data_IF_983036570782
#
_entry.id   IF_983036570782
#
_cell.length_a   1.000
_cell.length_b   1.000
_cell.length_c   1.000
_cell.angle_alpha   90.00
_cell.angle_beta   90.00
_cell.angle_gamma   90.00
#
_symmetry.space_group_name_H-M   'P 1'
#
loop_
_entity.id
_entity.type
_entity.pdbx_description
1 polymer ?
#
# COMPACT_ATOMS: atom_id res chain seq x y z
N UNK A 1 -33.41 -23.29 -21.07
CA UNK A 1 -32.51 -22.47 -20.39
C UNK A 1 -33.00 -21.17 -20.31
N UNK A 2 -33.33 -20.37 -18.85
CA UNK A 2 -33.23 -19.11 -19.21
C UNK A 2 -32.36 -18.35 -19.57
N UNK A 3 -32.18 -16.89 -20.14
CA UNK A 3 -31.37 -16.15 -20.51
C UNK A 3 -30.13 -15.94 -19.30
N UNK A 4 -29.12 -15.60 -19.57
CA UNK A 4 -27.81 -15.42 -19.15
C UNK A 4 -27.77 -13.41 -18.74
N UNK A 5 -28.26 -13.46 -17.31
CA UNK A 5 -28.37 -11.70 -17.60
C UNK A 5 -27.40 -10.92 -16.71
N UNK A 6 -26.13 -12.20 -16.26
CA UNK A 6 -24.84 -11.16 -15.47
C UNK A 6 -23.92 -11.96 -15.68
N UNK A 7 -22.97 -11.47 -15.80
CA UNK A 7 -21.10 -11.44 -15.74
C UNK A 7 -20.78 -11.12 -14.30
N UNK A 8 -20.42 -12.23 -13.50
CA UNK A 8 -18.67 -11.47 -12.96
C UNK A 8 -18.27 -12.32 -12.91
N UNK A 9 -16.86 -11.72 -13.96
CA UNK A 9 -15.68 -12.30 -14.04
C UNK A 9 -14.67 -12.62 -12.67
N UNK A 10 -14.45 -13.43 -12.04
CA UNK A 10 -13.71 -13.50 -10.53
C UNK A 10 -12.35 -14.09 -10.53
N UNK A 11 -11.94 -14.78 -11.94
CA UNK A 11 -11.33 -15.37 -11.97
C UNK A 11 -9.74 -14.54 -12.11
N UNK A 12 -8.43 -15.46 -11.00
CA UNK A 12 -7.44 -15.12 -11.36
C UNK A 12 -6.57 -15.67 -10.57
N UNK A 13 -4.97 -15.80 -10.96
CA UNK A 13 -3.71 -16.51 -10.79
C UNK A 13 -2.75 -15.22 -10.52
N UNK A 14 -2.11 -15.40 -8.75
CA UNK A 14 -0.96 -14.93 -9.08
C UNK A 14 -0.23 -15.51 -8.89
N UNK A 15 1.25 -15.42 -9.83
CA UNK A 15 2.98 -15.64 -10.11
C UNK A 15 3.47 -14.59 -9.65
N UNK A 16 3.90 -14.59 -8.05
CA UNK A 16 4.95 -13.26 -7.64
C UNK A 16 6.03 -14.22 -6.80
N UNK A 17 6.27 -15.40 -7.63
CA UNK A 17 7.74 -15.98 -7.62
C UNK A 17 8.75 -15.45 -7.97
N UNK A 18 9.49 -15.18 -7.46
CA UNK A 18 10.92 -14.46 -8.72
C UNK A 18 10.33 -13.28 -9.25
N UNK A 19 9.46 -12.22 -8.71
CA UNK A 19 8.59 -11.30 -8.83
C UNK A 19 9.25 -10.40 -9.76
N UNK A 20 10.33 -10.21 -10.08
CA UNK A 20 10.91 -9.14 -10.65
C UNK A 20 10.90 -9.14 -12.15
N UNK A 21 10.00 -7.89 -12.81
CA UNK A 21 9.88 -7.85 -13.85
C UNK A 21 11.37 -8.79 -14.85
N UNK A 22 12.34 -8.24 -14.35
CA UNK A 22 13.61 -8.97 -15.18
C UNK A 22 13.83 -10.15 -14.93
N UNK A 23 13.25 -10.92 -14.32
CA UNK A 23 13.72 -12.46 -13.59
C UNK A 23 11.96 -13.21 -14.11
N UNK A 24 11.11 -12.21 -14.33
CA UNK A 24 9.78 -13.01 -14.82
C UNK A 24 9.91 -14.10 -15.72
N UNK A 25 9.53 -15.46 -15.99
CA UNK A 25 9.55 -16.20 -16.56
C UNK A 25 8.49 -15.87 -17.56
N UNK A 26 8.48 -16.16 -18.52
CA UNK A 26 6.97 -15.80 -19.98
C UNK A 26 5.88 -17.01 -19.65
N UNK A 27 6.24 -17.61 -19.23
CA UNK A 27 5.67 -19.09 -18.38
C UNK A 27 4.38 -18.39 -17.39
N UNK A 28 5.18 -17.76 -16.13
CA UNK A 28 4.40 -17.05 -15.13
C UNK A 28 3.69 -15.47 -15.76
N UNK A 29 4.40 -15.35 -16.25
CA UNK A 29 3.59 -14.14 -17.48
C UNK A 29 2.05 -14.27 -17.79
N UNK A 30 2.47 -15.09 -18.62
CA UNK A 30 1.26 -15.99 -19.45
C UNK A 30 0.04 -16.52 -18.05
N UNK A 31 0.66 -17.05 -17.28
CA UNK A 31 -0.22 -17.78 -16.38
C UNK A 31 -1.05 -16.89 -15.40
N UNK A 32 -0.65 -15.88 -14.87
CA UNK A 32 -1.27 -14.88 -14.13
C UNK A 32 -2.17 -13.93 -15.00
N UNK A 33 -1.56 -13.56 -16.56
CA UNK A 33 -2.39 -12.59 -17.51
C UNK A 33 -3.86 -13.29 -17.80
N UNK A 34 -3.71 -14.50 -18.33
CA UNK A 34 -4.55 -15.71 -18.58
C UNK A 34 -5.80 -15.41 -18.50
N UNK A 35 -6.48 -15.70 -17.46
CA UNK A 35 -7.63 -15.48 -16.62
C UNK A 35 -8.39 -14.37 -16.66
N UNK A 36 -7.58 -13.20 -16.43
CA UNK A 36 -7.61 -11.73 -16.74
C UNK A 36 -7.99 -10.92 -18.28
N UNK A 37 -7.26 -12.04 -19.29
CA UNK A 37 -7.29 -11.34 -20.36
C UNK A 37 -7.79 -12.67 -21.04
N UNK A 38 -7.32 -13.29 -21.64
CA UNK A 38 -8.28 -14.38 -23.21
C UNK A 38 -9.61 -14.77 -22.09
N UNK A 39 -9.68 -15.09 -20.58
CA UNK A 39 -11.06 -15.60 -20.16
C UNK A 39 -12.33 -14.18 -19.81
N UNK A 40 -11.87 -12.96 -19.72
CA UNK A 40 -12.26 -11.73 -20.00
C UNK A 40 -13.07 -11.52 -21.44
N UNK A 41 -12.01 -11.80 -22.36
CA UNK A 41 -12.41 -11.64 -23.81
C UNK A 41 -13.26 -12.91 -24.31
N UNK A 42 -12.93 -14.28 -24.19
CA UNK A 42 -13.79 -15.17 -24.26
C UNK A 42 -15.31 -15.15 -23.43
N UNK A 43 -15.85 -14.36 -22.12
CA UNK A 43 -17.04 -14.12 -21.85
C UNK A 43 -17.22 -12.94 -22.65
N UNK A 44 -16.69 -11.92 -23.08
CA UNK A 44 -16.96 -10.81 -23.94
C UNK A 44 -17.58 -11.10 -25.00
N UNK A 45 -17.02 -12.50 -26.09
CA UNK A 45 -17.25 -13.05 -27.07
C UNK A 45 -18.58 -13.86 -27.54
N UNK A 46 -18.51 -14.72 -26.39
CA UNK A 46 -19.25 -15.96 -26.09
C UNK A 46 -20.63 -15.41 -25.57
N UNK A 47 -20.57 -14.73 -24.35
CA UNK A 47 -21.52 -14.33 -23.72
C UNK A 47 -22.74 -13.68 -24.05
N UNK A 48 -23.90 -14.09 -23.92
CA UNK A 48 -25.12 -12.26 -25.24
C UNK A 48 -25.26 -11.36 -24.37
N UNK A 49 -25.37 -9.77 -25.62
CA UNK A 49 -25.26 -8.56 -24.90
C UNK A 49 -26.66 -8.58 -24.44
N UNK A 50 -26.56 -7.30 -24.30
CA UNK A 50 -27.72 -6.41 -23.21
C UNK A 50 -27.87 -7.32 -22.04
N UNK A 51 -26.51 -7.98 -21.20
CA UNK A 51 -27.40 -8.24 -19.65
C UNK A 51 -27.30 -6.93 -18.89
N UNK A 52 -27.92 -7.20 -18.23
CA UNK A 52 -28.12 -6.44 -16.92
C UNK A 52 -27.06 -5.55 -16.10
N UNK A 53 -26.07 -6.68 -15.73
CA UNK A 53 -24.00 -6.38 -15.44
C UNK A 53 -23.06 -7.12 -16.18
N UNK A 54 -22.18 -6.71 -16.04
CA UNK A 54 -20.59 -7.40 -16.47
C UNK A 54 -19.72 -6.69 -15.61
N UNK A 55 -19.29 -7.65 -14.32
CA UNK A 55 -18.39 -6.85 -13.37
C UNK A 55 -17.08 -7.70 -13.73
N UNK A 56 -16.32 -7.05 -13.87
CA UNK A 56 -14.77 -7.66 -13.99
C UNK A 56 -14.25 -6.95 -12.47
N UNK A 57 -13.67 -8.08 -12.02
CA UNK A 57 -12.88 -7.82 -10.61
C UNK A 57 -11.45 -7.80 -10.84
N UNK A 58 -10.78 -5.91 -10.75
CA UNK A 58 -9.89 -5.57 -11.39
C UNK A 58 -8.89 -5.40 -10.23
N UNK A 59 -7.73 -5.13 -9.97
CA UNK A 59 -6.88 -4.58 -8.79
C UNK A 59 -6.80 -2.95 -8.84
N UNK A 60 -6.28 -2.41 -7.77
CA UNK A 60 -5.32 -0.97 -7.63
C UNK A 60 -4.17 -1.15 -7.90
N UNK A 61 -3.44 -2.37 -8.23
CA UNK A 61 -2.14 -2.86 -9.00
C UNK A 61 -2.36 -2.71 -10.15
N UNK A 62 -3.18 -2.24 -10.97
CA UNK A 62 -3.11 -1.85 -12.62
C UNK A 62 -2.55 -0.08 -12.21
N UNK A 63 -3.32 0.29 -11.43
CA UNK A 63 -3.72 2.33 -11.64
C UNK A 63 -1.88 2.51 -10.71
N UNK A 64 -1.58 1.54 -9.76
CA UNK A 64 -0.60 1.91 -8.83
C UNK A 64 0.75 1.39 -9.13
N UNK A 65 0.65 0.25 -10.12
CA UNK A 65 1.96 -0.63 -10.04
C UNK A 65 2.23 -1.32 -8.51
N UNK A 66 2.43 -2.46 -8.56
CA UNK A 66 3.43 -3.11 -7.30
C UNK A 66 4.33 -4.19 -7.91
N UNK A 67 5.59 -3.75 -7.30
CA UNK A 67 6.73 -4.35 -7.06
C UNK A 67 6.74 -5.95 -7.32
N UNK A 68 6.72 -6.27 -8.52
CA UNK A 68 6.47 -7.76 -8.36
C UNK A 68 5.19 -8.21 -8.96
N UNK A 69 4.59 -7.42 -9.39
CA UNK A 69 2.82 -7.82 -10.15
C UNK A 69 3.35 -6.97 -11.02
N UNK A 70 3.84 -7.11 -12.42
CA UNK A 70 4.12 -6.16 -13.82
C UNK A 70 2.79 -7.18 -14.62
N UNK A 71 3.10 -8.83 -14.15
CA UNK A 71 1.95 -9.64 -14.97
C UNK A 71 0.94 -9.47 -14.30
N UNK A 72 0.47 -8.96 -13.08
CA UNK A 72 -0.94 -9.37 -12.33
C UNK A 72 -1.54 -7.74 -12.85
N UNK A 73 -0.90 -6.48 -12.59
CA UNK A 73 -0.90 -5.13 -13.03
C UNK A 73 -1.20 -5.54 -14.35
N UNK A 74 -0.89 -6.18 -15.64
CA UNK A 74 -1.17 -6.26 -16.75
C UNK A 74 -2.45 -6.82 -17.04
N UNK A 75 -2.62 -7.90 -16.30
CA UNK A 75 -4.05 -8.52 -16.62
C UNK A 75 -5.40 -7.13 -16.20
N UNK A 76 -4.82 -6.81 -14.72
CA UNK A 76 -6.04 -5.92 -14.47
C UNK A 76 -6.11 -4.89 -15.42
N UNK A 77 -5.28 -3.82 -15.59
CA UNK A 77 -5.49 -2.78 -16.53
C UNK A 77 -6.28 -3.45 -17.91
N UNK A 78 -5.60 -4.62 -18.42
CA UNK A 78 -6.68 -5.33 -19.33
C UNK A 78 -7.85 -5.40 -19.47
N UNK A 79 -8.68 -5.84 -18.10
CA UNK A 79 -10.05 -5.81 -17.95
C UNK A 79 -10.20 -4.27 -17.59
N UNK A 80 -9.55 -3.19 -17.08
CA UNK A 80 -10.53 -1.44 -16.92
C UNK A 80 -10.35 -1.10 -18.67
N UNK A 81 -9.50 -1.79 -19.45
CA UNK A 81 -9.71 -0.89 -20.80
C UNK A 81 -10.84 -1.89 -21.69
N UNK A 82 -11.39 -3.27 -20.80
CA UNK A 82 -12.56 -4.07 -21.22
C UNK A 82 -13.95 -3.15 -21.17
N UNK A 83 -13.43 -2.97 -19.59
CA UNK A 83 -14.83 -1.96 -19.46
C UNK A 83 -14.99 -0.63 -20.09
N UNK A 84 -14.35 -0.25 -20.46
CA UNK A 84 -13.98 1.30 -21.47
C UNK A 84 -14.94 0.65 -22.71
N UNK A 85 -13.97 -0.34 -23.46
CA UNK A 85 -14.49 -0.88 -24.49
C UNK A 85 -15.66 -1.23 -24.74
N UNK A 86 -16.37 -2.31 -23.75
CA UNK A 86 -17.84 -2.48 -23.91
C UNK A 86 -18.68 -1.57 -23.68
N UNK A 87 -18.20 -0.32 -22.64
CA UNK A 87 -19.57 0.81 -22.66
C UNK A 87 -19.32 1.50 -23.90
N UNK A 88 -18.18 1.79 -24.56
CA UNK A 88 -17.89 2.49 -25.88
C UNK A 88 -19.17 2.06 -26.97
N UNK A 89 -19.22 0.84 -26.54
CA UNK A 89 -20.04 -0.05 -28.04
C UNK A 89 -21.68 -0.29 -27.37
N UNK A 90 -21.98 0.59 -26.50
CA UNK A 90 -23.46 0.75 -25.38
C UNK A 90 -23.90 -0.60 -24.63
N UNK A 91 -22.58 -1.15 -24.13
CA UNK A 91 -22.66 -2.70 -23.26
C UNK A 91 -22.23 -2.16 -21.77
N UNK A 92 -23.23 -2.78 -21.18
CA UNK A 92 -22.77 -2.35 -19.64
C UNK A 92 -21.51 -3.80 -19.46
N UNK A 93 -20.70 -2.61 -18.76
CA UNK A 93 -19.82 -2.96 -17.75
C UNK A 93 -18.68 -1.89 -16.78
N UNK A 94 -18.40 -2.93 -15.83
CA UNK A 94 -17.37 -2.17 -15.02
C UNK A 94 -16.28 -3.07 -14.62
N UNK A 95 -15.63 -2.55 -14.41
CA UNK A 95 -14.06 -2.77 -13.63
C UNK A 95 -14.05 -2.53 -11.94
N UNK A 96 -14.10 -3.41 -11.25
CA UNK A 96 -13.65 -2.89 -10.14
C UNK A 96 -12.01 -2.92 -9.62
N UNK A 97 -11.21 -1.77 -9.59
CA UNK A 97 -10.29 -1.46 -9.03
C UNK A 97 -10.12 -2.44 -7.37
N UNK A 98 -10.14 -3.21 -7.01
CA UNK A 98 -10.02 -3.29 -5.88
C UNK A 98 -9.08 -3.41 -5.26
N UNK A 99 -8.37 -2.67 -3.62
CA UNK A 99 -7.75 -3.25 -3.09
C UNK A 99 -7.46 -4.32 -2.46
N UNK A 100 -6.68 -4.68 -1.06
CA UNK A 100 -6.83 -5.94 -0.74
C UNK A 100 -7.52 -6.15 0.12
N UNK A 101 -8.04 -7.47 0.70
CA UNK A 101 -8.95 -8.33 1.09
C UNK A 101 -8.59 -8.52 2.68
N UNK A 102 -8.98 -8.02 3.99
CA UNK A 102 -8.45 -9.13 5.32
C UNK A 102 -9.27 -10.48 5.87
N UNK A 103 -10.21 -10.56 5.05
CA UNK A 103 -10.80 -11.56 6.04
C UNK A 103 -11.91 -12.59 4.58
N UNK A 104 -11.45 -12.65 3.38
CA UNK A 104 -11.18 -13.59 2.61
C UNK A 104 -10.86 -13.35 1.49
N UNK A 105 -10.71 -14.82 0.57
CA UNK A 105 -9.76 -15.29 -0.46
C UNK A 105 -8.50 -15.69 -0.30
N UNK A 106 -7.61 -15.85 -1.43
CA UNK A 106 -6.49 -15.92 -1.83
C UNK A 106 -5.76 -15.62 -0.81
N UNK A 107 -5.67 -14.35 -0.25
CA UNK A 107 -4.92 -13.51 0.83
C UNK A 107 -4.85 -14.56 2.46
N UNK A 108 -6.05 -14.93 2.84
CA UNK A 108 -6.34 -15.78 4.00
C UNK A 108 -5.65 -17.25 3.48
N UNK A 109 -5.95 -17.74 2.64
CA UNK A 109 -5.77 -19.11 2.14
C UNK A 109 -4.31 -19.53 2.58
N UNK A 110 -3.63 -18.53 2.30
CA UNK A 110 -2.27 -18.37 1.58
C UNK A 110 -1.51 -17.42 2.12
N UNK A 111 -0.58 -18.00 3.49
CA UNK A 111 0.08 -17.13 4.66
C UNK A 111 1.34 -16.83 3.78
N UNK A 112 1.88 -17.12 2.96
CA UNK A 112 2.71 -16.29 2.09
C UNK A 112 2.57 -15.32 1.70
N UNK A 113 1.07 -15.20 0.36
CA UNK A 113 0.53 -14.03 0.00
C UNK A 113 -0.03 -13.18 0.89
N UNK A 114 -0.44 -13.57 2.08
CA UNK A 114 -0.65 -12.84 2.82
C UNK A 114 0.40 -11.83 3.74
N UNK A 115 1.78 -12.10 3.92
CA UNK A 115 2.57 -12.01 4.72
C UNK A 115 3.28 -11.35 3.59
N UNK A 116 3.22 -11.19 2.11
CA UNK A 116 3.93 -10.35 0.98
C UNK A 116 3.09 -9.25 0.98
N UNK A 117 1.68 -9.62 1.10
CA UNK A 117 0.53 -8.18 0.69
C UNK A 117 0.42 -7.58 2.07
N UNK A 118 0.32 -7.50 3.40
CA UNK A 118 1.53 -6.74 4.41
C UNK A 118 2.68 -6.48 4.40
N UNK A 119 3.90 -7.07 3.67
CA UNK A 119 4.69 -6.90 3.85
C UNK A 119 5.40 -4.98 2.45
N UNK A 120 4.04 -5.04 1.59
CA UNK A 120 4.46 -4.24 -0.05
C UNK A 120 3.16 -3.23 0.41
N UNK A 121 1.84 -3.12 1.13
CA UNK A 121 0.86 -2.74 0.79
C UNK A 121 0.50 -1.88 1.89
N UNK A 122 0.84 -0.20 1.64
CA UNK A 122 0.52 0.66 2.46
C UNK A 122 -1.76 1.07 2.18
N UNK A 123 -2.20 0.11 1.98
CA UNK A 123 -3.66 0.61 1.67
C UNK A 123 -4.53 -0.30 2.19
N UNK A 124 -5.46 0.60 2.61
CA UNK A 124 -6.41 -0.37 3.72
C UNK A 124 -7.31 -1.64 3.08
N UNK A 125 -7.51 -2.85 4.33
CA UNK A 125 -7.91 -3.61 3.79
C UNK A 125 -9.58 -3.46 3.19
N UNK A 126 -10.22 -3.69 2.88
CA UNK A 126 -11.40 -4.16 2.08
C UNK A 126 -12.37 -5.66 2.90
N UNK A 127 -13.18 -5.01 3.27
CA UNK A 127 -13.82 -6.00 3.69
C UNK A 127 -14.83 -6.68 2.69
N UNK A 128 -15.83 -7.51 3.27
CA UNK A 128 -16.25 -8.67 2.65
C UNK A 128 -17.69 -7.46 2.49
N UNK A 129 -18.46 -6.81 3.33
CA UNK A 129 -19.06 -6.15 3.36
C UNK A 129 -18.85 -4.80 2.36
N UNK A 130 -18.00 -4.51 2.11
CA UNK A 130 -17.80 -3.52 0.98
C UNK A 130 -17.70 -4.02 -0.20
N UNK A 131 -17.62 -5.25 -0.40
CA UNK A 131 -17.46 -5.53 -2.10
C UNK A 131 -18.89 -6.20 -2.06
N UNK A 132 -19.77 -6.54 -1.21
CA UNK A 132 -20.78 -6.89 -1.53
C UNK A 132 -21.98 -5.79 -1.80
N UNK A 133 -21.98 -4.54 -1.02
CA UNK A 133 -22.12 -3.49 -1.03
C UNK A 133 -21.90 -2.73 -2.47
N UNK A 134 -20.71 -2.76 -2.88
CA UNK A 134 -20.72 -2.23 -4.59
C UNK A 134 -21.12 -3.23 -5.47
N UNK A 135 -21.14 -4.55 -5.21
CA UNK A 135 -22.05 -5.36 -5.89
C UNK A 135 -23.25 -5.09 -5.85
N UNK A 136 -24.12 -4.51 -4.85
CA UNK A 136 -25.60 -4.60 -4.98
C UNK A 136 -25.81 -3.12 -5.95
N UNK A 137 -24.49 -2.14 -5.74
CA UNK A 137 -24.88 -0.99 -7.01
C UNK A 137 -24.89 -1.23 -8.25
N UNK A 138 -23.68 -2.36 -8.71
CA UNK A 138 -23.57 -2.81 -10.32
C UNK A 138 -24.16 -4.03 -10.36
N UNK A 139 -24.90 -4.49 -10.08
CA UNK A 139 -25.95 -5.50 -10.26
C UNK A 139 -26.63 -5.41 -10.47
N UNK A 140 -27.66 -4.26 -10.48
CA UNK A 140 -28.73 -4.02 -10.40
C UNK A 140 -29.19 -3.98 -11.97
N UNK A 141 -30.36 -4.55 -12.26
CA UNK A 141 -31.12 -4.45 -13.57
C UNK A 141 -31.59 -3.06 -14.59
N UNK A 142 -31.85 -2.11 -13.43
CA UNK A 142 -32.43 -0.91 -13.89
C UNK A 142 -31.44 0.21 -13.31
N UNK A 143 -29.76 -0.31 -13.18
CA UNK A 143 -28.88 0.74 -12.98
C UNK A 143 -28.72 1.60 -14.22
N UNK A 144 -28.13 3.31 -13.94
CA UNK A 144 -28.18 4.29 -15.08
C UNK A 144 -26.97 3.56 -16.26
N UNK A 145 -26.94 3.85 -16.86
CA UNK A 145 -26.09 3.71 -18.12
C UNK A 145 -24.34 3.95 -17.58
N UNK A 146 -23.57 2.86 -17.91
CA UNK A 146 -21.98 3.51 -17.76
C UNK A 146 -21.62 4.39 -18.49
N UNK A 147 -20.75 4.89 -18.07
CA UNK A 147 -19.99 5.99 -19.10
C UNK A 147 -18.44 5.68 -19.20
N UNK A 148 -17.13 6.43 -19.88
CA UNK A 148 -16.61 6.42 -19.89
C UNK A 148 -15.69 6.55 -18.36
N UNK A 149 -16.18 7.52 -17.38
CA UNK A 149 -15.64 8.23 -16.66
C UNK A 149 -16.33 7.49 -15.39
N UNK A 150 -17.37 6.39 -15.41
CA UNK A 150 -18.05 5.40 -14.64
C UNK A 150 -17.69 3.99 -14.40
N UNK A 151 -17.11 3.25 -15.73
CA UNK A 151 -17.26 2.07 -15.68
C UNK A 151 -15.80 1.55 -14.95
N UNK A 152 -14.87 2.41 -14.72
CA UNK A 152 -13.99 1.92 -13.77
C UNK A 152 -14.13 2.34 -12.20
N UNK A 153 -14.09 1.69 -11.30
CA UNK A 153 -14.19 2.16 -9.72
C UNK A 153 -13.25 1.57 -8.93
N UNK A 154 -12.55 2.46 -8.25
CA UNK A 154 -11.77 2.03 -6.93
C UNK A 154 -11.82 2.02 -6.02
N UNK A 155 -11.89 0.55 -4.98
CA UNK A 155 -12.62 0.33 -3.84
C UNK A 155 -10.73 0.02 -2.73
N UNK A 156 -11.16 0.63 -1.68
CA UNK A 156 -9.76 0.79 -0.95
C UNK A 156 -8.86 1.29 -0.77
N UNK A 157 -8.63 2.40 -1.73
CA UNK A 157 -7.72 3.61 -1.39
C UNK A 157 -8.36 4.88 -1.34
N UNK A 158 -7.55 4.92 0.18
CA UNK A 158 -8.27 5.91 1.00
C UNK A 158 -7.90 7.44 0.37
N UNK A 159 -8.49 8.88 0.68
CA UNK A 159 -8.40 9.99 0.65
C UNK A 159 -7.33 9.94 1.98
N UNK A 160 -5.93 10.94 1.93
CA UNK A 160 -5.43 11.37 3.14
C UNK A 160 -4.32 10.29 3.57
N UNK A 161 -4.17 9.41 2.52
CA UNK A 161 -3.15 8.08 3.09
C UNK A 161 -1.78 8.48 4.09
N UNK A 162 -1.65 9.85 3.49
CA UNK A 162 -0.35 10.42 4.17
C UNK A 162 -0.85 10.82 5.53
N UNK A 163 -1.74 11.23 5.67
CA UNK A 163 -1.84 11.99 7.48
C UNK A 163 -1.85 10.11 8.38
N UNK A 164 -1.89 9.18 7.61
CA UNK A 164 -1.72 8.13 8.62
C UNK A 164 -0.31 6.89 8.70
N UNK A 165 0.94 8.25 8.08
CA UNK A 165 2.37 8.22 8.43
C UNK A 165 2.57 6.96 7.32
N UNK A 166 1.93 7.47 5.99
CA UNK A 166 2.17 6.15 5.00
C UNK A 166 3.05 7.49 3.53
N UNK A 167 4.11 7.60 4.31
CA UNK A 167 4.99 9.20 3.52
C UNK A 167 5.80 8.39 2.48
N UNK A 168 5.98 6.82 2.00
CA UNK A 168 6.73 6.44 1.23
C UNK A 168 6.07 5.07 -0.03
N UNK A 169 5.15 5.84 -0.27
CA UNK A 169 4.26 5.25 -1.71
C UNK A 169 5.06 6.33 -3.16
N UNK A 170 5.64 4.67 -3.16
CA UNK A 170 6.03 5.41 -4.85
C UNK A 170 5.04 6.22 -5.76
N UNK A 171 4.05 5.56 -5.85
CA UNK A 171 3.27 5.97 -6.69
C UNK A 171 1.95 7.21 -6.49
N UNK A 172 2.28 7.84 -4.50
CA UNK A 172 1.56 8.68 -4.24
C UNK A 172 2.31 9.89 -4.92
N UNK A 173 3.14 10.34 -5.22
CA UNK A 173 4.20 11.40 -5.98
C UNK A 173 3.49 11.49 -7.26
N UNK A 174 2.79 10.61 -8.19
CA UNK A 174 2.30 10.38 -9.32
C UNK A 174 1.26 11.91 -9.70
N UNK A 175 1.30 12.82 -10.44
CA UNK A 175 0.09 13.44 -10.71
C UNK A 175 -1.27 13.45 -10.59
N UNK A 176 -0.79 11.94 -11.68
CA UNK A 176 -2.54 11.91 -11.24
C UNK A 176 -3.04 11.10 -9.68
N UNK A 177 -2.38 10.96 -8.75
CA UNK A 177 -3.17 10.58 -7.08
C UNK A 177 -2.89 12.17 -6.41
N UNK A 178 -2.56 13.27 -7.40
CA UNK A 178 -2.44 14.45 -6.14
C UNK A 178 -3.59 14.74 -5.27
N UNK A 179 -4.57 14.30 -5.94
CA UNK A 179 -6.06 14.67 -5.50
C UNK A 179 -6.28 14.11 -4.01
N UNK A 180 -6.07 12.42 -4.40
CA UNK A 180 -5.98 11.48 -3.11
C UNK A 180 -4.70 11.77 -1.77
N UNK A 181 -3.59 12.84 -1.92
CA UNK A 181 -2.75 13.10 -1.24
C UNK A 181 -2.57 14.60 -0.53
N UNK A 182 -3.32 15.40 -1.41
CA UNK A 182 -3.81 16.66 -1.19
C UNK A 182 -5.07 16.83 -1.36
N UNK A 183 -6.06 17.60 0.20
CA UNK A 183 -7.49 17.61 -0.06
C UNK A 183 -7.71 19.02 -0.71
N UNK A 184 -8.78 19.15 -1.29
CA UNK A 184 -8.96 20.32 -2.10
C UNK A 184 -8.34 21.58 -1.55
N UNK A 185 -7.88 22.24 -2.27
CA UNK A 185 -7.45 23.62 -2.15
C UNK A 185 -7.54 24.22 -0.82
N UNK A 186 -7.17 23.77 -0.22
CA UNK A 186 -7.12 24.66 1.24
C UNK A 186 -6.27 25.11 1.51
N UNK A 187 -5.48 27.03 2.20
CA UNK A 187 -4.70 27.64 2.00
C UNK A 187 -3.15 27.09 2.20
N UNK A 188 -2.16 27.11 1.59
CA UNK A 188 -0.88 26.52 1.85
C UNK A 188 -0.53 27.25 3.14
N UNK A 189 -0.72 27.67 4.00
CA UNK A 189 -0.75 28.17 5.26
C UNK A 189 -1.08 26.75 6.26
N UNK A 190 -2.64 25.70 5.97
CA UNK A 190 -2.87 25.07 6.69
C UNK A 190 -2.25 23.70 6.32
N UNK A 191 -1.16 23.85 5.48
CA UNK A 191 -0.18 22.67 5.55
C UNK A 191 0.63 22.22 7.13
N UNK A 192 -0.06 20.88 7.34
CA UNK A 192 0.78 20.12 8.59
C UNK A 192 1.96 20.59 8.49
N UNK A 193 3.02 21.69 8.92
CA UNK A 193 4.58 21.40 8.23
C UNK A 193 5.48 20.41 8.70
N UNK A 194 5.62 19.86 7.31
CA UNK A 194 6.37 18.89 6.97
C UNK A 194 7.13 18.37 8.51
N UNK A 195 7.17 17.49 9.08
CA UNK A 195 7.59 17.54 10.47
C UNK A 195 9.09 17.54 9.81
N UNK A 196 10.48 17.94 10.83
CA UNK A 196 11.43 17.91 10.27
C UNK A 196 12.21 16.58 9.83
N UNK A 197 13.19 16.38 9.35
CA UNK A 197 13.85 15.05 9.58
C UNK A 197 14.56 15.17 10.39
N UNK A 198 14.92 14.02 10.84
CA UNK A 198 16.14 13.39 11.86
C UNK A 198 17.43 14.35 12.18
N UNK A 199 18.16 14.45 10.45
CA UNK A 199 18.85 15.65 10.30
C UNK A 199 19.02 16.75 10.87
N UNK A 200 17.98 17.70 10.58
CA UNK A 200 17.41 19.10 10.67
C UNK A 200 16.94 18.76 12.82
N UNK A 201 16.21 17.95 13.37
CA UNK A 201 15.90 17.83 14.26
C UNK A 201 16.96 17.95 15.10
N UNK A 202 18.06 17.08 15.14
CA UNK A 202 19.32 16.86 15.43
C UNK A 202 20.65 18.25 15.70
N UNK A 203 20.32 18.55 14.44
CA UNK A 203 21.19 20.14 14.34
C UNK A 203 20.61 21.30 15.12
N UNK A 204 18.90 20.91 15.57
CA UNK A 204 18.70 22.08 16.11
C UNK A 204 18.49 22.03 17.51
N UNK A 205 19.14 20.82 18.55
CA UNK A 205 19.23 20.28 19.79
C UNK A 205 20.79 21.03 20.19
N UNK A 206 20.26 21.69 21.20
CA UNK A 206 21.64 22.17 21.85
C UNK A 206 21.89 20.88 22.97
N UNK A 207 21.45 19.51 23.45
CA UNK A 207 22.38 18.86 23.73
C UNK A 207 22.27 17.51 23.32
N UNK A 208 22.69 16.73 23.72
CA UNK A 208 22.78 15.37 23.63
C UNK A 208 21.53 15.11 23.82
N UNK A 209 21.35 15.15 25.47
CA UNK A 209 20.06 14.25 25.90
C UNK A 209 18.72 14.86 25.34
N UNK A 210 18.37 16.20 24.51
CA UNK A 210 17.88 17.05 24.25
C UNK A 210 17.51 16.10 22.95
N UNK A 211 18.48 15.99 22.19
CA UNK A 211 18.31 15.42 20.85
C UNK A 211 17.86 13.91 21.07
N UNK A 212 18.52 13.10 22.14
CA UNK A 212 17.85 11.72 22.44
C UNK A 212 16.37 11.60 22.43
N UNK A 213 15.93 12.64 23.70
CA UNK A 213 14.73 13.05 23.40
C UNK A 213 13.55 12.87 22.51
N UNK A 214 14.10 14.22 21.91
CA UNK A 214 13.35 14.15 20.22
C UNK A 214 13.36 13.02 19.37
N UNK A 215 14.65 12.41 19.51
CA UNK A 215 14.35 11.00 18.40
C UNK A 215 13.56 10.28 19.27
N UNK A 216 13.79 9.91 20.40
CA UNK A 216 13.26 8.91 20.77
C UNK A 216 11.41 8.80 20.71
N UNK A 217 11.15 10.10 20.91
CA UNK A 217 9.61 10.69 21.06
C UNK A 217 8.83 10.09 19.81
N UNK A 218 9.95 10.65 18.68
CA UNK A 218 9.56 10.26 17.25
C UNK A 218 9.73 9.13 16.50
N UNK A 219 10.30 8.12 17.13
CA UNK A 219 10.66 6.44 17.24
C UNK A 219 9.30 5.87 17.73
N UNK A 220 8.66 6.29 19.07
CA UNK A 220 7.78 6.07 19.80
C UNK A 220 6.66 6.25 18.31
N UNK A 221 6.32 7.70 18.40
CA UNK A 221 5.23 7.99 17.57
C UNK A 221 5.10 6.85 16.24
N UNK A 222 6.10 6.66 15.36
CA UNK A 222 6.60 5.64 14.19
C UNK A 222 5.92 4.22 14.43
N UNK A 223 6.95 3.63 15.55
CA UNK A 223 6.44 2.03 16.13
C UNK A 223 5.13 2.19 16.51
N UNK A 224 4.23 3.13 17.37
CA UNK A 224 2.74 3.08 17.73
C UNK A 224 2.16 2.91 16.45
N UNK A 225 2.07 4.05 15.48
CA UNK A 225 1.32 3.67 14.44
C UNK A 225 1.37 2.30 13.67
N UNK A 226 2.97 2.03 13.24
CA UNK A 226 2.95 0.15 13.03
C UNK A 226 2.33 -0.55 13.75
N UNK A 227 2.21 -0.67 15.44
CA UNK A 227 1.90 -1.78 16.27
C UNK A 227 0.24 -1.53 16.88
N UNK A 228 -0.13 -0.02 15.69
CA UNK A 228 -1.96 -0.08 16.27
C UNK A 228 -2.12 0.37 17.78
N UNK A 229 -1.11 0.90 18.32
CA UNK A 229 -1.46 0.99 19.75
C UNK A 229 -0.52 2.65 20.21
N UNK A 230 -1.16 3.21 21.79
CA UNK A 230 -0.77 4.33 22.09
C UNK A 230 0.94 4.67 22.02
N UNK A 231 1.13 5.78 21.58
CA UNK A 231 2.61 5.95 21.71
C UNK A 231 3.02 6.16 23.30
N UNK A 232 2.39 6.07 24.37
CA UNK A 232 2.45 6.04 25.95
C UNK A 232 2.99 4.53 26.44
N UNK A 233 2.15 3.36 25.48
CA UNK A 233 2.45 2.07 26.28
C UNK A 233 4.28 1.74 25.36
N UNK A 234 4.94 2.35 24.83
CA UNK A 234 5.83 2.11 24.27
C UNK A 234 7.07 2.92 25.51
N UNK A 235 7.80 2.02 26.23
CA UNK A 235 8.84 2.28 26.76
C UNK A 235 10.52 2.22 26.40
N UNK A 236 11.00 3.51 26.46
CA UNK A 236 12.46 3.62 25.93
C UNK A 236 13.06 2.55 25.84
N UNK A 237 13.58 2.00 26.70
CA UNK A 237 14.50 1.10 27.93
C UNK A 237 13.92 -0.78 27.23
N UNK A 238 12.81 -0.79 27.12
CA UNK A 238 11.89 -2.32 26.40
C UNK A 238 12.43 -2.77 25.18
N UNK A 239 12.93 -3.79 25.04
CA UNK A 239 13.49 -4.45 23.79
C UNK A 239 12.31 -4.58 22.74
N UNK A 240 12.27 -4.21 21.54
CA UNK A 240 10.98 -3.68 20.57
C UNK A 240 10.92 -5.22 19.85
N UNK A 241 11.10 -5.97 20.41
CA UNK A 241 10.79 -7.59 20.10
C UNK A 241 10.41 -7.65 20.53
N UNK A 242 9.95 -7.64 21.91
CA UNK A 242 8.90 -8.09 22.74
C UNK A 242 7.31 -7.36 23.11
N UNK A 243 8.09 -6.10 22.46
CA UNK A 243 6.58 -5.29 21.25
C UNK A 243 5.52 -5.86 20.10
N UNK A 244 6.69 -7.58 19.79
CA UNK A 244 5.87 -7.89 18.83
C UNK A 244 6.36 -7.00 17.45
N UNK A 245 7.51 -6.48 17.38
CA UNK A 245 8.20 -5.64 16.45
C UNK A 245 9.22 -6.87 15.89
N UNK A 246 8.69 -7.90 15.02
CA UNK A 246 9.52 -8.95 14.06
C UNK A 246 10.14 -8.43 12.63
N UNK A 247 10.79 -9.18 12.42
CA UNK A 247 11.94 -9.21 11.47
C UNK A 247 11.44 -7.89 9.81
N UNK A 248 9.83 -8.00 10.26
CA UNK A 248 9.81 -7.37 8.65
C UNK A 248 9.33 -5.78 9.20
N UNK A 249 8.31 -5.81 10.60
CA UNK A 249 8.72 -4.19 10.94
C UNK A 249 9.91 -3.72 11.27
N UNK A 250 11.13 -4.63 11.62
CA UNK A 250 12.21 -3.95 11.42
C UNK A 250 12.64 -3.13 10.20
N UNK A 251 12.65 -4.25 9.25
CA UNK A 251 12.71 -3.43 8.02
C UNK A 251 12.13 -2.65 7.24
N UNK A 252 10.68 -2.20 7.64
CA UNK A 252 10.48 -0.96 7.51
C UNK A 252 10.66 0.20 8.70
N UNK A 253 10.67 0.12 9.27
CA UNK A 253 12.14 0.89 10.19
C UNK A 253 12.83 1.36 10.10
N UNK A 254 13.55 0.29 9.80
CA UNK A 254 15.53 0.30 8.72
C UNK A 254 14.65 1.47 7.72
N UNK A 255 14.12 1.18 6.74
CA UNK A 255 14.05 1.83 5.21
C UNK A 255 13.55 3.36 5.95
N UNK A 256 12.60 3.63 6.75
CA UNK A 256 12.02 5.07 7.24
C UNK A 256 13.17 5.39 7.89
N UNK A 257 13.83 4.93 9.08
CA UNK A 257 14.79 5.64 9.56
C UNK A 257 16.11 5.91 8.53
N UNK A 258 16.24 5.18 7.51
CA UNK A 258 17.33 5.56 5.67
C UNK A 258 16.75 6.42 5.57
N UNK A 259 15.27 6.90 5.29
CA UNK A 259 14.82 8.36 4.87
C UNK A 259 15.08 9.61 5.49
N UNK A 260 14.53 9.40 6.74
CA UNK A 260 14.82 10.25 7.85
C UNK A 260 15.97 11.14 8.12
N UNK A 261 17.15 9.86 7.41
CA UNK A 261 18.72 10.56 7.86
C UNK A 261 19.31 10.71 6.33
N UNK A 262 19.09 10.08 5.81
CA UNK A 262 19.39 10.54 4.20
C UNK A 262 20.71 9.53 4.29
N UNK A 263 21.02 8.39 4.74
CA UNK A 263 22.50 7.52 4.62
C UNK A 263 21.40 6.01 4.99
N UNK A 264 22.09 5.17 4.54
CA UNK A 264 21.89 3.90 4.26
C UNK A 264 22.01 3.24 5.95
N UNK A 265 21.02 2.21 6.14
CA UNK A 265 21.25 1.87 7.51
C UNK A 265 21.46 0.28 7.63
N UNK A 266 22.44 -0.23 8.00
CA UNK A 266 22.48 -1.83 8.20
C UNK A 266 21.66 -2.50 8.75
N UNK A 267 21.91 -3.81 8.35
CA UNK A 267 21.17 -5.07 8.77
C UNK A 267 21.02 -5.49 10.41
N UNK A 268 22.86 -5.62 10.85
CA UNK A 268 23.06 -5.73 11.90
C UNK A 268 22.73 -4.21 13.41
N UNK A 269 22.20 -3.44 12.91
CA UNK A 269 22.39 -2.02 13.59
C UNK A 269 21.09 -2.23 14.40
N UNK A 270 19.51 -3.13 13.71
CA UNK A 270 18.62 -3.28 14.48
C UNK A 270 18.26 -4.55 15.35
N UNK A 271 19.17 -5.39 15.71
CA UNK A 271 19.13 -6.61 15.85
C UNK A 271 17.94 -6.71 17.32
N UNK A 272 18.22 -8.16 17.35
CA UNK A 272 16.79 -8.88 18.75
C UNK A 272 16.80 -7.83 20.12
N UNK A 273 18.05 -7.16 20.47
CA UNK A 273 18.39 -7.01 21.62
C UNK A 273 17.76 -4.99 21.93
N UNK A 274 17.90 -4.68 20.64
CA UNK A 274 17.54 -3.30 20.36
C UNK A 274 16.28 -2.71 21.02
N UNK A 275 16.53 -1.63 21.81
CA UNK A 275 15.83 -0.56 22.39
C UNK A 275 15.44 0.32 21.46
N UNK A 276 14.30 1.24 21.96
CA UNK A 276 14.10 2.63 21.31
C UNK A 276 15.08 3.60 21.72
N UNK A 277 15.68 3.69 23.19
CA UNK A 277 16.57 4.56 23.14
C UNK A 277 17.75 4.13 22.26
N UNK A 278 18.42 2.68 21.98
CA UNK A 278 19.40 2.51 21.21
C UNK A 278 19.53 2.84 20.14
N UNK A 279 18.17 2.66 19.70
CA UNK A 279 18.11 3.27 18.52
C UNK A 279 18.25 4.62 17.73
N UNK A 280 17.90 5.62 19.09
CA UNK A 280 18.24 6.56 18.80
C UNK A 280 19.60 7.35 18.78
N UNK A 281 19.78 6.32 20.11
CA UNK A 281 21.02 7.24 20.25
C UNK A 281 22.17 6.74 19.13
N UNK A 282 21.52 5.10 18.05
CA UNK A 282 22.33 5.11 16.94
C UNK A 282 22.13 5.88 15.94
N UNK A 283 20.95 6.35 15.79
CA UNK A 283 20.62 7.74 14.88
C UNK A 283 21.49 8.59 15.03
N UNK A 284 21.51 9.34 16.12
CA UNK A 284 22.36 10.23 16.48
C UNK A 284 23.60 10.78 16.33
N UNK A 285 24.60 9.29 16.48
CA UNK A 285 25.77 9.27 15.76
C UNK A 285 25.90 8.79 14.62
N UNK A 286 24.87 8.49 13.59
CA UNK A 286 25.33 8.38 12.73
C UNK A 286 24.48 9.49 11.53
N UNK A 287 23.82 10.52 12.22
CA UNK A 287 23.73 11.72 11.81
C UNK A 287 24.77 12.47 11.15
N UNK A 288 24.61 13.16 9.94
CA UNK A 288 25.45 14.08 9.27
C UNK A 288 25.61 15.31 10.27
N UNK A 289 25.03 15.74 11.48
CA UNK A 289 24.55 16.82 11.63
C UNK A 289 24.77 16.80 13.52
N UNK A 290 25.50 15.43 13.71
CA UNK A 290 25.94 15.04 15.07
C UNK A 290 26.90 16.02 15.71
N UNK A 291 27.22 16.80 16.69
CA UNK A 291 28.02 18.17 17.13
C UNK A 291 29.28 17.06 17.59
N UNK A 292 30.55 17.20 17.29
CA UNK A 292 31.46 16.41 17.65
C UNK A 292 31.93 15.82 19.74
N UNK A 293 31.27 16.99 20.24
CA UNK A 293 31.16 16.92 21.58
C UNK A 293 30.28 16.34 21.99
N UNK A 294 29.29 15.15 21.27
CA UNK A 294 28.35 14.38 21.86
C UNK A 294 28.79 13.06 21.76
N UNK A 295 30.06 12.76 20.79
CA UNK A 295 30.85 11.96 21.29
C UNK A 295 31.38 10.95 22.44
N UNK A 296 31.41 12.18 23.65
CA UNK A 296 31.93 11.69 24.97
C UNK A 296 30.98 11.53 25.54
N UNK A 297 29.44 11.88 25.79
CA UNK A 297 28.61 11.78 27.00
C UNK A 297 28.34 10.13 26.52
N UNK A 298 28.97 9.09 26.07
CA UNK A 298 28.35 7.65 26.05
C UNK A 298 28.43 6.70 26.80
N UNK A 299 28.78 6.92 28.47
CA UNK A 299 29.29 6.43 29.14
C UNK A 299 28.40 6.47 30.89
N UNK A 300 27.25 7.24 30.69
CA UNK A 300 26.33 7.66 31.86
C UNK A 300 24.93 6.53 31.14
#
# INVERSE_FOLDING_TARGET
>A
MPPIKGCIQASMVLQDQDSSFQNMSYHAWRRAMAPKTQGSSNLHCLLPGGMDFFVMLSAVTGLTGAKGQSNYAAGNTFQDGLAQYRVAIGEKAVALDLGYFSSVGIINDNTEVRERVLRRMEFEPISKSDLLSVLDQYCQARADPLSSSTCQTTVGILQRIRERGFDAMDWASRPMFNHLTFPDMADPQDFPPKKPKFSKMIGLAYSFAEARGAVVSRLQTKLATFLSISPAELVPTKAIAEYGVDSLLILHLRNWISDELGTEVGKADLSGAATIGSIAIWIIKNSGHARPEWQYDLYE
#
